data_IF_848549944055
#
_entry.id   IF_848549944055
#
_cell.length_a   1.000
_cell.length_b   1.000
_cell.length_c   1.000
_cell.angle_alpha   90.00
_cell.angle_beta   90.00
_cell.angle_gamma   90.00
#
_symmetry.space_group_name_H-M   'P 1'
#
loop_
_entity.id
_entity.type
_entity.pdbx_description
1 polymer ?
#
# COMPACT_ATOMS: atom_id res chain seq x y z
N UNK A 1 -26.75 -4.67 22.58
CA UNK A 1 -27.49 -4.95 21.49
C UNK A 1 -26.41 -4.45 20.07
N UNK A 2 -26.49 -3.31 20.26
CA UNK A 2 -25.84 -2.84 18.70
C UNK A 2 -24.45 -3.13 18.49
N UNK A 3 -23.53 -3.11 19.91
CA UNK A 3 -22.01 -3.88 19.18
C UNK A 3 -22.18 -5.87 18.90
N UNK A 4 -22.76 -6.44 19.95
CA UNK A 4 -23.63 -7.64 19.28
C UNK A 4 -23.59 -7.76 17.90
N UNK A 5 -24.27 -6.81 17.46
CA UNK A 5 -24.97 -6.81 16.13
C UNK A 5 -23.91 -6.35 15.05
N UNK A 6 -23.41 -5.31 15.53
CA UNK A 6 -22.25 -5.32 14.73
C UNK A 6 -21.07 -6.63 14.14
N UNK A 7 -20.70 -6.96 15.60
CA UNK A 7 -19.74 -8.01 15.39
C UNK A 7 -20.41 -9.59 14.76
N UNK A 8 -21.93 -9.65 15.01
CA UNK A 8 -22.17 -10.63 14.07
C UNK A 8 -22.53 -10.39 12.28
N UNK A 9 -22.65 -9.17 12.04
CA UNK A 9 -22.81 -8.55 10.87
C UNK A 9 -21.65 -8.44 10.05
N UNK A 10 -20.33 -7.64 10.44
CA UNK A 10 -19.93 -6.48 10.63
C UNK A 10 -18.72 -7.66 10.61
N UNK A 11 -17.68 -7.80 9.67
CA UNK A 11 -15.78 -7.69 9.70
C UNK A 11 -14.93 -7.14 10.19
N UNK A 12 -14.19 -7.48 10.27
CA UNK A 12 -12.85 -6.37 11.77
C UNK A 12 -11.99 -5.78 10.45
N UNK A 13 -12.17 -4.55 10.59
CA UNK A 13 -11.41 -3.70 9.76
C UNK A 13 -10.33 -4.32 9.21
N UNK A 14 -10.06 -4.63 8.25
CA UNK A 14 -8.57 -4.90 7.48
C UNK A 14 -8.80 -6.13 6.95
N UNK A 15 -10.26 -7.11 7.21
CA UNK A 15 -10.49 -8.29 6.69
C UNK A 15 -10.38 -8.19 4.84
N UNK A 16 -10.19 -6.86 4.72
CA UNK A 16 -10.07 -7.19 3.09
C UNK A 16 -8.71 -6.63 2.37
N UNK A 17 -7.71 -7.06 3.12
CA UNK A 17 -6.41 -7.00 3.12
C UNK A 17 -5.62 -8.05 3.40
N UNK A 18 -4.58 -8.35 3.01
CA UNK A 18 -3.66 -9.10 3.35
C UNK A 18 -1.96 -9.06 3.02
N UNK A 19 -1.24 -9.31 4.12
CA UNK A 19 0.30 -9.24 3.85
C UNK A 19 0.50 -9.86 2.90
N UNK A 20 1.62 -9.25 1.51
CA UNK A 20 2.07 -10.14 0.52
C UNK A 20 3.72 -9.62 0.86
N UNK A 21 4.09 -10.81 1.23
CA UNK A 21 5.14 -11.39 1.50
C UNK A 21 5.94 -11.81 0.34
N UNK A 22 6.83 -10.88 -0.72
CA UNK A 22 7.43 -11.16 -1.60
C UNK A 22 8.46 -10.13 -2.29
N UNK A 23 8.71 -9.27 -1.16
CA UNK A 23 9.93 -8.22 -1.68
C UNK A 23 11.13 -8.81 -0.96
N UNK A 24 12.23 -9.20 -1.73
CA UNK A 24 13.57 -9.59 -1.83
C UNK A 24 14.08 -8.13 -1.46
N UNK A 25 14.64 -7.94 0.08
CA UNK A 25 14.90 -7.09 0.44
C UNK A 25 16.41 -7.41 0.48
N UNK A 26 17.23 -6.22 -0.39
CA UNK A 26 18.62 -6.30 0.24
C UNK A 26 19.34 -6.18 1.57
N UNK A 27 20.10 -6.87 1.66
CA UNK A 27 20.99 -6.59 3.34
C UNK A 27 22.48 -6.42 3.24
N UNK A 28 23.18 -4.95 3.13
CA UNK A 28 22.46 -4.33 4.18
C UNK A 28 21.64 -3.40 2.44
N UNK A 29 20.67 -2.63 3.16
CA UNK A 29 20.07 -1.84 1.44
C UNK A 29 21.06 -1.33 0.98
N UNK A 30 20.79 -1.45 -0.10
CA UNK A 30 21.73 -0.31 -1.46
C UNK A 30 22.15 1.14 -1.07
N UNK A 31 21.45 1.86 -0.69
CA UNK A 31 20.92 3.66 -0.27
C UNK A 31 22.09 3.50 1.25
N UNK A 32 22.16 2.16 2.03
CA UNK A 32 22.90 2.22 3.30
C UNK A 32 24.52 2.37 2.84
N UNK A 33 25.13 1.74 2.13
CA UNK A 33 26.42 1.60 1.64
C UNK A 33 27.29 2.70 1.56
N UNK A 34 28.93 2.62 2.37
CA UNK A 34 29.43 3.48 2.33
C UNK A 34 29.02 4.87 3.47
N UNK A 35 27.97 4.43 4.64
CA UNK A 35 27.46 5.12 5.60
C UNK A 35 28.44 4.41 7.11
N UNK A 36 29.51 5.44 7.69
CA UNK A 36 30.58 4.95 8.37
C UNK A 36 29.40 4.95 9.95
N UNK A 37 28.11 5.17 10.17
CA UNK A 37 27.62 5.51 11.22
C UNK A 37 26.90 4.53 11.65
N UNK A 38 26.77 3.91 12.40
CA UNK A 38 26.17 2.52 13.23
C UNK A 38 24.67 2.85 13.32
N UNK A 39 24.47 4.00 13.96
CA UNK A 39 22.94 4.43 13.98
C UNK A 39 22.57 4.42 12.92
N UNK A 40 23.01 5.44 12.38
CA UNK A 40 22.66 5.45 10.60
C UNK A 40 21.76 4.44 9.96
N UNK A 41 22.94 3.54 10.07
CA UNK A 41 23.04 2.27 9.48
C UNK A 41 21.70 0.91 9.71
N UNK A 42 21.54 1.48 11.39
CA UNK A 42 20.39 0.29 11.95
C UNK A 42 19.08 1.07 11.66
N UNK A 43 19.27 2.53 11.83
CA UNK A 43 17.85 3.06 11.10
C UNK A 43 17.46 2.59 10.00
N UNK A 44 18.47 2.35 9.07
CA UNK A 44 17.70 2.59 7.53
C UNK A 44 17.89 1.16 7.14
N UNK A 45 18.28 0.21 7.94
CA UNK A 45 17.90 -0.67 7.86
C UNK A 45 16.78 -1.56 8.22
N UNK A 46 16.27 -0.37 9.66
CA UNK A 46 14.61 -0.81 9.98
C UNK A 46 14.39 0.27 9.03
N UNK A 47 14.12 0.86 8.35
CA UNK A 47 13.03 1.52 7.51
C UNK A 47 12.97 0.69 6.57
N UNK A 48 13.94 0.38 5.82
CA UNK A 48 14.09 -0.99 4.73
C UNK A 48 13.39 -2.53 4.84
N UNK A 49 13.16 -2.15 6.19
CA UNK A 49 12.87 -4.04 6.48
C UNK A 49 11.35 -3.45 6.25
N UNK A 50 10.50 -1.95 6.75
CA UNK A 50 9.08 -2.27 7.27
C UNK A 50 8.29 -2.33 5.96
N UNK A 51 9.35 -1.86 4.44
CA UNK A 51 8.49 -2.22 3.42
C UNK A 51 7.64 -3.69 3.35
N UNK A 52 7.83 -4.70 3.97
CA UNK A 52 7.51 -5.85 4.06
C UNK A 52 6.08 -6.02 4.60
N UNK A 53 5.95 -5.19 6.22
CA UNK A 53 4.84 -4.61 6.71
C UNK A 53 3.99 -4.11 5.94
N UNK A 54 4.56 -3.24 5.18
CA UNK A 54 3.15 -2.15 4.33
C UNK A 54 2.86 -2.66 3.30
N UNK A 55 3.86 -3.37 2.31
CA UNK A 55 2.99 -4.17 1.13
C UNK A 55 2.07 -5.28 1.42
N UNK A 56 0.72 -5.24 0.82
CA UNK A 56 -0.21 -5.28 0.67
C UNK A 56 -0.99 -6.15 -0.68
N UNK A 57 -1.71 -6.89 -0.37
CA UNK A 57 -2.74 -7.31 -1.77
C UNK A 57 -4.37 -6.93 -1.21
N UNK A 58 -5.03 -6.86 -1.95
CA UNK A 58 -6.42 -6.60 -1.85
C UNK A 58 -7.08 -8.31 -1.66
N UNK A 59 -7.85 -9.02 -0.75
CA UNK A 59 -8.42 -10.37 -0.58
C UNK A 59 -9.70 -10.27 -1.68
N UNK A 60 -9.81 -10.69 -3.27
CA UNK A 60 -10.99 -11.21 -3.57
C UNK A 60 -12.17 -11.85 -2.95
N UNK A 61 -13.11 -10.93 -3.10
CA UNK A 61 -14.58 -11.50 -2.44
C UNK A 61 -13.92 -11.78 -1.16
N UNK A 62 -13.67 -11.08 -0.44
CA UNK A 62 -13.44 -11.24 1.18
C UNK A 62 -15.06 -11.77 1.92
N UNK A 63 -14.83 -13.05 2.06
CA UNK A 63 -15.66 -13.64 2.64
C UNK A 63 -17.25 -13.52 2.26
N UNK A 64 -17.45 -13.16 0.59
CA UNK A 64 -18.29 -12.81 -0.03
C UNK A 64 -19.32 -11.55 0.71
N UNK A 65 -18.27 -10.72 1.65
CA UNK A 65 -19.18 -9.89 1.88
C UNK A 65 -18.76 -8.44 1.41
N UNK A 66 -19.31 -7.42 1.26
CA UNK A 66 -19.63 -6.18 0.68
C UNK A 66 -18.51 -5.61 1.27
N UNK A 67 -17.31 -5.18 0.55
CA UNK A 67 -16.03 -4.31 0.57
C UNK A 67 -16.36 -2.98 0.41
N UNK A 68 -15.56 -1.98 0.94
CA UNK A 68 -15.37 -0.50 0.72
C UNK A 68 -14.48 -0.50 -0.24
N UNK A 69 -13.35 -1.26 0.46
CA UNK A 69 -12.37 -1.13 -0.70
C UNK A 69 -12.17 -2.09 -1.91
N UNK A 70 -11.49 -0.62 -2.97
CA UNK A 70 -11.81 -0.84 -4.26
C UNK A 70 -10.61 -2.29 -4.22
N UNK A 71 -11.07 -3.89 -5.02
CA UNK A 71 -9.60 -4.58 -5.71
C UNK A 71 -9.31 -3.89 -6.45
N UNK A 72 -7.74 -4.23 -6.05
CA UNK A 72 -6.59 -3.88 -6.91
C UNK A 72 -6.15 -5.18 -7.69
N UNK A 73 -5.59 -5.19 -8.94
CA UNK A 73 -4.82 -6.53 -9.58
C UNK A 73 -3.72 -6.84 -9.40
N UNK A 74 -3.22 -5.99 -8.66
CA UNK A 74 -1.79 -5.99 -7.61
C UNK A 74 -1.33 -5.40 -6.18
N UNK A 75 -0.37 -5.76 -5.84
CA UNK A 75 -0.03 -5.44 -4.60
C UNK A 75 0.12 -4.18 -4.39
N UNK A 76 -0.01 -3.41 -3.19
CA UNK A 76 0.50 -2.24 -3.13
C UNK A 76 0.75 -1.88 -1.75
N UNK A 77 1.37 -0.28 -1.28
CA UNK A 77 1.82 0.05 -0.22
C UNK A 77 1.03 0.82 0.34
N UNK A 78 0.23 0.61 1.46
CA UNK A 78 -0.12 1.52 2.45
C UNK A 78 0.74 2.47 3.27
N UNK A 79 0.47 3.69 3.54
CA UNK A 79 0.79 4.50 4.21
C UNK A 79 1.03 4.18 5.82
N UNK A 80 0.43 2.85 6.23
CA UNK A 80 0.52 2.09 7.96
C UNK A 80 -0.18 2.88 8.69
N UNK A 81 -0.33 1.96 9.99
CA UNK A 81 -1.52 2.21 11.06
C UNK A 81 -2.75 2.03 10.65
N UNK A 82 -3.40 3.12 10.73
CA UNK A 82 -4.72 3.15 10.93
C UNK A 82 -5.31 2.92 9.38
N UNK A 83 -4.31 3.63 8.35
CA UNK A 83 -4.14 3.68 7.04
C UNK A 83 -4.02 2.07 6.11
N UNK A 84 -5.23 2.21 5.34
CA UNK A 84 -5.48 0.05 4.72
C UNK A 84 -5.96 0.15 3.01
N UNK A 85 -5.92 1.63 2.51
CA UNK A 85 -5.98 1.27 1.20
C UNK A 85 -4.47 2.22 0.75
N UNK A 86 -4.56 2.08 -0.72
CA UNK A 86 -3.64 3.05 -1.23
C UNK A 86 -3.70 4.89 -1.60
N UNK A 87 -3.57 5.22 -1.41
CA UNK A 87 -3.64 6.80 -1.55
C UNK A 87 -2.36 6.78 -2.34
N UNK A 88 -3.24 8.28 -3.49
CA UNK A 88 -2.27 8.56 -4.40
C UNK A 88 -1.43 9.25 -4.38
N UNK A 89 -1.48 10.49 -3.64
CA UNK A 89 -0.17 11.23 -3.24
C UNK A 89 1.00 11.03 -2.58
N UNK A 90 0.76 10.28 -1.72
CA UNK A 90 1.47 9.45 -1.24
C UNK A 90 2.27 8.81 -1.47
N UNK A 91 1.83 8.00 -2.62
CA UNK A 91 2.65 6.69 -3.57
C UNK A 91 3.83 7.47 -4.11
N UNK A 92 3.52 9.15 -4.18
CA UNK A 92 4.87 9.42 -5.02
C UNK A 92 6.45 8.94 -4.07
N UNK A 93 5.86 10.01 -2.53
CA UNK A 93 7.05 9.51 -2.11
C UNK A 93 7.74 8.13 -1.45
N UNK A 94 6.47 7.09 -1.80
CA UNK A 94 6.79 5.89 -1.43
C UNK A 94 7.50 5.38 -2.32
N UNK A 95 7.12 5.35 -4.22
CA UNK A 95 7.98 5.20 -5.32
C UNK A 95 9.38 5.40 -4.93
N UNK A 96 9.62 7.02 -4.81
CA UNK A 96 11.09 7.34 -4.70
C UNK A 96 11.89 6.36 -3.46
N UNK A 97 10.81 5.89 -2.31
CA UNK A 97 11.85 5.33 -1.46
C UNK A 97 12.23 3.49 -1.76
N UNK A 98 10.80 3.12 -2.58
CA UNK A 98 10.96 1.69 -2.98
C UNK A 98 12.24 1.41 -4.34
N UNK A 99 12.28 2.44 -5.23
CA UNK A 99 13.49 2.93 -6.08
C UNK A 99 14.22 2.63 -5.23
N UNK A 100 14.53 3.55 -4.25
CA UNK A 100 16.17 3.85 -3.73
C UNK A 100 16.74 2.17 -2.49
N UNK A 101 15.44 1.56 -2.56
CA UNK A 101 15.17 0.44 -1.98
C UNK A 101 15.81 -0.21 -2.54
N UNK A 102 16.04 -0.37 -3.88
CA UNK A 102 15.84 -1.23 -5.13
C UNK A 102 14.35 -1.92 -5.91
N UNK A 103 13.51 -1.54 -5.01
CA UNK A 103 12.15 -2.64 -5.01
C UNK A 103 11.43 -2.21 -6.39
N UNK A 104 12.18 -1.94 -7.18
CA UNK A 104 11.65 -1.77 -8.56
C UNK A 104 10.29 -2.35 -9.11
N UNK A 105 9.75 -3.67 -8.61
CA UNK A 105 8.88 -4.63 -9.12
C UNK A 105 7.50 -4.05 -7.98
N UNK A 106 8.03 -3.88 -6.83
CA UNK A 106 6.54 -2.96 -6.03
C UNK A 106 6.45 -1.52 -6.40
N UNK A 107 7.09 -0.75 -7.15
CA UNK A 107 7.11 0.33 -8.08
C UNK A 107 6.12 -0.05 -9.11
N UNK A 108 6.39 -0.64 -10.16
CA UNK A 108 5.71 -1.56 -11.21
C UNK A 108 4.62 -1.75 -11.00
N UNK A 109 3.87 -2.43 -9.85
CA UNK A 109 2.72 -2.97 -9.26
C UNK A 109 1.99 -1.65 -8.98
N UNK A 110 2.72 -0.57 -8.50
CA UNK A 110 1.85 0.36 -7.99
C UNK A 110 1.49 1.24 -9.07
N UNK A 111 2.35 1.17 -9.74
CA UNK A 111 1.79 2.28 -11.37
C UNK A 111 0.56 1.18 -12.09
N UNK A 112 1.09 0.26 -11.84
CA UNK A 112 -0.19 -0.91 -12.71
C UNK A 112 -1.61 -0.49 -11.84
N UNK A 113 -1.45 -0.44 -11.19
CA UNK A 113 -2.63 -0.08 -10.16
C UNK A 113 -3.26 1.31 -10.76
N UNK A 114 -2.34 2.68 -10.60
CA UNK A 114 -3.16 3.68 -11.16
C UNK A 114 -3.31 3.54 -12.23
N UNK A 115 -2.49 2.89 -13.36
CA UNK A 115 -3.31 2.95 -14.81
C UNK A 115 -4.64 2.01 -14.42
N UNK A 116 -4.99 0.93 -13.94
CA UNK A 116 -6.38 0.21 -13.58
C UNK A 116 -7.38 0.95 -12.91
N UNK A 117 -6.86 1.91 -12.04
CA UNK A 117 -8.16 2.84 -11.18
C UNK A 117 -8.44 4.27 -12.35
N UNK A 118 -7.65 4.43 -13.27
CA UNK A 118 -7.49 5.36 -14.80
C UNK A 118 -8.72 4.57 -15.80
N UNK A 119 -8.30 3.59 -16.15
CA UNK A 119 -9.11 2.85 -17.30
C UNK A 119 -10.88 2.56 -16.46
N UNK A 120 -10.95 2.11 -15.14
CA UNK A 120 -12.14 1.89 -14.85
C UNK A 120 -13.26 3.14 -13.72
N UNK A 121 -12.24 4.27 -13.41
CA UNK A 121 -13.16 5.37 -13.03
C UNK A 121 -12.62 6.20 -13.53
N UNK A 122 -11.69 6.82 -14.63
CA UNK A 122 -11.72 7.96 -15.35
C UNK A 122 -9.97 8.90 -14.36
N UNK A 123 -9.95 8.05 -13.35
CA UNK A 123 -9.13 8.92 -12.74
C UNK A 123 -8.47 8.30 -11.35
N UNK A 124 -7.63 8.60 -11.02
CA UNK A 124 -6.96 8.24 -9.67
C UNK A 124 -7.77 8.76 -8.64
N UNK A 125 -8.68 8.03 -7.17
CA UNK A 125 -9.14 8.42 -6.10
C UNK A 125 -8.06 8.94 -4.90
N UNK A 126 -8.92 9.79 -4.26
CA UNK A 126 -7.44 9.93 -2.93
C UNK A 126 -7.24 8.66 -2.60
N UNK A 127 -8.07 7.56 -2.13
CA UNK A 127 -7.56 6.33 -1.54
C UNK A 127 -8.53 5.24 -2.47
N UNK A 128 -7.78 4.28 -2.85
CA UNK A 128 -8.92 2.60 -3.07
C UNK A 128 -10.06 2.29 -2.38
N UNK A 129 -10.96 3.57 -1.80
CA UNK A 129 -12.19 3.28 -1.14
C UNK A 129 -13.79 3.23 -2.15
N UNK A 130 -14.39 2.89 -2.11
CA UNK A 130 -15.62 3.08 -3.05
C UNK A 130 -16.30 4.69 -2.57
N UNK A 131 -16.20 5.28 -1.19
CA UNK A 131 -16.58 6.69 -0.42
C UNK A 131 -15.31 7.35 -1.14
N UNK A 132 -14.11 6.88 -1.92
CA UNK A 132 -13.48 8.11 -2.28
C UNK A 132 -13.49 8.55 -4.19
N UNK A 133 -14.77 8.08 -4.72
CA UNK A 133 -14.92 7.87 -6.35
C UNK A 133 -15.39 8.98 -6.35
N UNK A 134 -15.68 9.87 -5.40
CA UNK A 134 -16.34 11.25 -5.64
C UNK A 134 -14.60 12.34 -5.54
N UNK A 135 -13.75 11.97 -5.16
CA UNK A 135 -12.63 12.86 -5.14
C UNK A 135 -11.22 12.52 -5.24
N UNK A 136 -10.24 12.84 -5.89
CA UNK A 136 -8.99 12.86 -6.38
C UNK A 136 -7.83 13.56 -5.13
N UNK A 137 -6.79 13.51 -5.69
CA UNK A 137 -5.76 14.00 -4.54
C UNK A 137 -4.75 14.54 -5.58
N UNK A 138 -3.70 15.67 -5.34
CA UNK A 138 -2.77 15.95 -6.08
C UNK A 138 -2.02 15.25 -7.08
N UNK A 139 -2.14 15.57 -8.32
CA UNK A 139 -1.28 14.61 -9.58
C UNK A 139 -0.37 14.94 -9.58
N UNK A 140 0.34 13.69 -9.16
CA UNK A 140 1.96 13.54 -9.20
C UNK A 140 2.16 12.23 -10.54
N UNK A 141 1.08 12.35 -11.42
CA UNK A 141 1.56 10.70 -12.67
C UNK A 141 1.74 11.56 -13.58
N UNK A 142 2.11 12.54 -13.74
CA UNK A 142 2.29 13.55 -14.89
C UNK A 142 3.84 13.35 -15.16
#
# INVERSE_FOLDING_TARGET
VIISFLEKYFSEPASDIKSYNSLELAKPPKFSIGINNSRLRNLLQALHERWNMLYKETIPNANDCMSTLIELPHPFIVPGGRFRELYYWDTWFVLEGLIASGLKEASVNMLKNFIYLIDQYGFIPNGTRKYYLNRSQPPFSA
#
